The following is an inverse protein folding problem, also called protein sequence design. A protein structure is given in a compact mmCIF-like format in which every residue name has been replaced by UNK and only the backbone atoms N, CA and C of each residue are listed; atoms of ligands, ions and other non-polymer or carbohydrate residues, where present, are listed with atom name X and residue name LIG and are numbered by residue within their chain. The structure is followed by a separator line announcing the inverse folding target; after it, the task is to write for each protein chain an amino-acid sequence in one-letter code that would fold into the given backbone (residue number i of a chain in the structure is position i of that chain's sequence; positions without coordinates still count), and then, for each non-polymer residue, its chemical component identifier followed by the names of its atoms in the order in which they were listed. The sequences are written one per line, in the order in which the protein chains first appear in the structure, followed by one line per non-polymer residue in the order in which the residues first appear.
data_IF_949721196461
#
_entry.id   IF_949721196461
#
_cell.length_a   1.000
_cell.length_b   1.000
_cell.length_c   1.000
_cell.angle_alpha   90.00
_cell.angle_beta   90.00
_cell.angle_gamma   90.00
#
_symmetry.space_group_name_H-M   'P 1'
#
loop_
_entity.id
_entity.type
_entity.pdbx_description
1 polymer ?
#
# COMPACT_ATOMS: atom_id res chain seq x y z
N UNK A 1 23.85 -3.61 26.48
CA UNK A 1 23.85 -1.80 26.53
C UNK A 1 22.29 -1.16 27.26
N UNK A 2 22.66 -0.29 28.20
CA UNK A 2 21.21 0.37 28.25
C UNK A 2 21.08 1.58 27.15
N UNK A 3 19.53 2.12 26.86
CA UNK A 3 19.54 2.97 25.60
C UNK A 3 18.00 3.74 26.15
N UNK A 4 18.15 4.66 26.37
CA UNK A 4 16.58 5.87 26.01
C UNK A 4 16.49 5.82 24.27
N UNK A 5 14.96 5.35 24.46
CA UNK A 5 14.30 5.39 22.89
C UNK A 5 14.09 6.95 22.59
N UNK A 6 14.42 7.74 21.76
CA UNK A 6 14.09 9.18 21.32
C UNK A 6 13.09 8.85 20.51
N UNK A 7 12.74 8.12 19.36
CA UNK A 7 11.98 8.81 18.18
C UNK A 7 11.81 6.82 17.98
N UNK A 8 10.67 6.88 16.77
CA UNK A 8 10.65 6.14 15.77
C UNK A 8 10.94 6.34 14.34
N UNK A 9 11.36 5.63 13.48
CA UNK A 9 12.43 6.06 12.53
C UNK A 9 11.29 5.85 10.90
N UNK A 10 11.12 6.30 9.90
CA UNK A 10 10.59 5.42 8.72
C UNK A 10 11.41 4.14 8.69
N UNK A 11 10.92 3.02 9.49
CA UNK A 11 11.17 1.67 9.36
C UNK A 11 10.59 1.38 10.43
N UNK A 12 10.90 -0.30 10.63
CA UNK A 12 10.57 -0.92 11.63
C UNK A 12 11.29 -0.46 13.27
N UNK A 13 12.24 -0.21 12.91
CA UNK A 13 13.12 -0.13 14.55
C UNK A 13 12.92 1.07 15.00
N UNK A 14 12.87 1.81 15.84
CA UNK A 14 13.38 2.92 17.11
C UNK A 14 14.75 3.38 17.06
N UNK A 15 15.04 4.41 17.09
CA UNK A 15 16.51 5.32 17.38
C UNK A 15 16.53 5.93 18.68
N UNK A 16 17.70 5.10 19.01
CA UNK A 16 18.48 5.85 20.13
C UNK A 16 20.21 6.30 19.63
N UNK A 17 20.59 7.18 20.90
CA UNK A 17 22.31 7.05 20.65
C UNK A 17 23.24 6.77 21.74
N UNK A 18 24.17 5.96 21.54
CA UNK A 18 25.03 5.43 22.71
C UNK A 18 25.57 6.34 23.48
N UNK A 19 26.57 6.07 24.18
CA UNK A 19 27.21 6.95 25.56
C UNK A 19 28.50 7.91 24.58
N UNK A 20 28.63 7.27 23.06
CA UNK A 20 29.39 8.26 22.03
C UNK A 20 28.59 8.93 21.37
N UNK A 21 27.47 8.94 21.54
CA UNK A 21 26.88 9.62 20.38
C UNK A 21 26.31 9.09 18.91
N UNK A 22 26.90 8.03 18.66
CA UNK A 22 26.39 6.91 18.15
C UNK A 22 24.75 6.48 17.82
N UNK A 23 24.44 7.01 16.68
CA UNK A 23 23.29 6.45 16.08
C UNK A 23 23.24 4.69 16.70
N UNK A 24 21.80 4.03 17.21
CA UNK A 24 21.80 3.03 17.42
C UNK A 24 20.29 2.85 16.81
N UNK A 25 19.58 1.80 15.74
CA UNK A 25 18.36 1.09 15.63
C UNK A 25 18.09 0.48 16.53
N UNK A 26 16.68 0.46 17.07
CA UNK A 26 16.70 -0.89 18.03
C UNK A 26 15.08 -1.56 17.47
N UNK A 27 15.58 -2.38 17.51
CA UNK A 27 14.04 -3.20 17.65
C UNK A 27 13.15 -3.86 18.35
N UNK A 28 12.13 -3.52 18.35
CA UNK A 28 10.90 -3.82 19.67
C UNK A 28 10.81 -3.25 20.76
N UNK A 29 11.64 -2.01 20.43
CA UNK A 29 11.64 -0.85 20.84
C UNK A 29 10.29 0.25 20.70
N UNK A 30 9.91 1.15 21.38
CA UNK A 30 8.91 2.26 20.99
C UNK A 30 9.30 3.28 21.93
N UNK A 31 9.20 4.64 21.10
CA UNK A 31 9.76 5.87 21.49
C UNK A 31 9.63 6.35 23.29
N UNK A 32 10.15 6.66 23.63
CA UNK A 32 10.07 6.59 25.18
C UNK A 32 10.56 5.54 25.84
N UNK A 33 10.89 4.51 25.67
CA UNK A 33 11.43 3.40 26.36
C UNK A 33 12.63 3.12 27.07
N UNK A 34 12.75 3.23 27.89
CA UNK A 34 14.44 2.45 28.36
C UNK A 34 14.87 1.42 28.57
N UNK A 35 15.05 0.61 27.86
CA UNK A 35 15.76 -0.87 27.54
C UNK A 35 16.84 -1.16 27.82
N UNK A 36 17.27 -2.39 28.08
CA UNK A 36 18.50 -3.38 27.57
C UNK A 36 18.05 -3.58 26.38
N UNK A 37 19.46 -3.79 25.91
CA UNK A 37 19.61 -4.11 24.16
C UNK A 37 21.17 -5.12 23.88
N UNK A 38 20.78 -5.97 23.17
CA UNK A 38 21.97 -6.77 22.60
C UNK A 38 22.06 -5.98 21.46
N UNK A 39 23.51 -5.79 21.05
CA UNK A 39 24.39 -5.65 19.93
C UNK A 39 24.20 -6.40 18.78
N UNK A 40 23.26 -6.69 17.65
CA UNK A 40 23.02 -7.47 16.47
C UNK A 40 23.98 -7.15 15.01
N UNK A 41 23.75 -5.56 15.10
CA UNK A 41 25.08 -5.23 13.88
C UNK A 41 26.12 -4.14 14.56
N UNK A 42 27.42 -4.20 14.15
CA UNK A 42 27.80 -2.43 14.47
C UNK A 42 28.58 -2.57 13.16
N UNK A 43 28.46 -1.12 12.24
CA UNK A 43 29.03 0.05 11.57
C UNK A 43 29.53 1.03 12.30
N UNK A 44 30.23 1.70 11.12
CA UNK A 44 31.30 2.41 11.27
C UNK A 44 30.44 3.57 11.95
N UNK A 45 29.23 3.85 10.64
CA UNK A 45 28.16 5.48 11.26
C UNK A 45 26.76 5.14 12.29
N UNK A 46 26.72 3.92 12.06
CA UNK A 46 25.43 3.33 12.82
C UNK A 46 25.04 2.04 13.58
N UNK A 47 24.80 1.52 14.17
CA UNK A 47 24.23 -0.02 14.90
C UNK A 47 23.27 -0.17 15.39
N UNK A 48 22.73 -1.80 14.73
CA UNK A 48 21.63 -2.03 15.33
C UNK A 48 21.77 -3.15 17.03
N UNK A 49 21.00 -3.59 17.16
CA UNK A 49 20.21 -3.58 18.46
C UNK A 49 19.16 -3.88 18.73
N UNK A 50 18.73 -5.10 19.82
CA UNK A 50 17.58 -5.75 19.43
C UNK A 50 17.43 -5.28 21.14
N UNK A 51 15.93 -4.81 21.70
CA UNK A 51 15.64 -5.20 23.18
C UNK A 51 15.60 -6.15 23.77
N UNK A 52 16.56 -6.81 24.62
CA UNK A 52 16.29 -7.73 25.78
C UNK A 52 15.72 -7.56 26.74
N UNK A 53 15.23 -6.46 27.50
CA UNK A 53 14.39 -6.02 28.46
C UNK A 53 13.88 -4.58 28.54
N UNK A 54 12.49 -4.43 29.19
CA UNK A 54 12.22 -3.37 28.68
C UNK A 54 12.47 -3.07 30.61
N UNK A 55 13.09 -1.96 30.68
CA UNK A 55 13.04 -1.82 31.76
C UNK A 55 12.21 -0.54 32.59
N UNK A 56 12.15 0.22 31.76
CA UNK A 56 11.03 1.28 32.04
C UNK A 56 10.22 2.02 30.33
N UNK A 57 9.08 1.26 30.85
CA UNK A 57 8.15 1.39 29.64
C UNK A 57 7.33 2.59 29.28
N UNK A 58 7.58 2.84 27.92
CA UNK A 58 6.78 4.33 27.62
C UNK A 58 5.70 4.10 28.09
N UNK A 59 5.31 5.54 28.37
CA UNK A 59 3.66 5.79 28.25
C UNK A 59 2.97 5.75 27.11
N UNK A 60 3.16 5.53 26.43
CA UNK A 60 3.01 5.09 24.48
C UNK A 60 3.03 3.71 24.47
N UNK A 61 3.98 2.96 25.28
CA UNK A 61 3.80 1.25 25.23
C UNK A 61 2.42 0.46 25.55
N UNK A 62 1.99 -0.11 24.37
CA UNK A 62 0.47 -0.65 24.61
C UNK A 62 1.28 -2.63 24.52
N UNK A 63 0.46 -2.97 25.20
CA UNK A 63 0.45 -4.45 24.56
C UNK A 63 0.04 -5.00 23.55
N UNK A 64 0.66 -5.09 22.66
CA UNK A 64 0.70 -5.64 21.43
C UNK A 64 -0.64 -6.77 21.05
N UNK A 65 -1.75 -6.43 20.44
CA UNK A 65 -2.74 -7.32 20.20
C UNK A 65 -2.95 -8.58 19.26
N UNK A 66 -1.77 -8.66 18.44
CA UNK A 66 -1.46 -9.82 17.70
C UNK A 66 0.01 -10.40 18.13
N UNK A 67 0.08 -11.23 18.77
CA UNK A 67 2.01 -11.69 19.31
C UNK A 67 2.76 -12.08 17.98
N UNK A 68 2.36 -12.64 16.96
CA UNK A 68 2.61 -12.75 15.54
C UNK A 68 3.05 -11.94 14.93
N UNK A 69 2.84 -10.33 15.23
CA UNK A 69 3.03 -8.87 14.80
C UNK A 69 4.70 -8.76 14.42
N UNK A 70 5.01 -9.06 15.12
CA UNK A 70 7.03 -8.43 15.80
C UNK A 70 7.70 -9.25 14.54
N UNK A 71 7.15 -10.81 15.36
CA UNK A 71 7.62 -12.26 14.15
C UNK A 71 7.47 -11.96 12.91
N UNK A 72 6.30 -11.24 11.91
CA UNK A 72 5.95 -11.75 10.85
C UNK A 72 6.58 -9.66 10.43
N UNK A 73 6.82 -9.26 11.48
CA UNK A 73 7.28 -7.51 10.43
C UNK A 73 6.09 -7.29 9.82
N UNK A 74 4.93 -7.51 9.88
CA UNK A 74 3.71 -7.02 9.33
C UNK A 74 2.90 -5.81 9.93
N UNK A 75 3.43 -5.85 11.41
CA UNK A 75 2.59 -4.79 12.09
C UNK A 75 3.72 -4.44 13.14
N UNK A 76 4.87 -3.69 12.78
CA UNK A 76 5.58 -3.73 13.38
C UNK A 76 5.66 -2.83 14.58
N UNK A 77 5.23 -1.77 14.23
CA UNK A 77 4.51 -0.78 15.58
C UNK A 77 3.74 -1.10 16.00
N UNK A 78 3.07 -2.25 16.45
CA UNK A 78 1.69 -2.64 17.11
C UNK A 78 1.90 -2.38 18.41
N UNK A 79 3.03 -2.31 19.26
CA UNK A 79 2.97 -2.04 20.24
C UNK A 79 3.44 -0.60 20.99
N UNK A 80 2.96 0.44 19.78
CA UNK A 80 3.35 1.96 19.87
C UNK A 80 1.33 2.19 20.13
N UNK A 81 0.95 3.14 20.68
CA UNK A 81 -0.36 3.35 20.64
C UNK A 81 -0.26 4.03 19.48
N UNK A 82 -1.59 4.14 18.81
CA UNK A 82 -2.78 4.76 17.73
C UNK A 82 -1.99 5.89 17.39
N UNK A 83 -2.08 6.93 18.55
CA UNK A 83 -2.18 8.35 18.37
C UNK A 83 -0.71 9.02 18.17
N UNK A 84 0.41 7.81 18.97
CA UNK A 84 1.69 8.45 18.61
C UNK A 84 2.53 7.81 17.83
N UNK A 85 1.62 6.51 16.85
CA UNK A 85 2.08 6.24 15.23
C UNK A 85 1.96 7.44 14.81
N UNK A 86 0.07 8.19 14.37
CA UNK A 86 0.04 9.43 13.92
C UNK A 86 1.30 10.35 13.81
N UNK A 87 1.54 10.74 15.06
CA UNK A 87 2.69 11.60 15.30
C UNK A 87 4.46 11.31 14.52
N UNK A 88 4.41 10.09 14.58
CA UNK A 88 5.59 9.31 14.48
C UNK A 88 5.66 9.49 12.58
N UNK A 89 4.74 8.95 12.26
CA UNK A 89 3.68 9.37 10.76
C UNK A 89 4.70 10.89 9.96
N UNK A 90 3.99 11.61 11.10
CA UNK A 90 4.46 13.19 10.58
C UNK A 90 5.65 14.11 10.83
N UNK A 91 6.23 13.55 11.42
CA UNK A 91 7.51 13.63 12.35
C UNK A 91 8.33 13.34 11.13
N UNK A 92 8.22 11.90 10.85
CA UNK A 92 9.22 10.96 9.44
C UNK A 92 9.11 11.83 8.20
N UNK A 93 7.95 12.61 7.85
CA UNK A 93 7.46 13.46 6.89
C UNK A 93 8.51 14.59 6.66
N UNK A 94 8.11 15.27 7.75
CA UNK A 94 8.76 16.29 8.63
C UNK A 94 10.19 16.19 8.33
N UNK A 95 10.89 15.18 8.91
CA UNK A 95 12.42 15.31 8.93
C UNK A 95 12.98 15.06 7.42
N UNK A 96 12.00 14.34 6.64
CA UNK A 96 12.67 13.46 5.12
C UNK A 96 12.46 15.34 4.27
N UNK A 97 11.44 15.84 4.43
CA UNK A 97 11.43 16.91 3.39
C UNK A 97 12.63 18.33 3.68
N UNK A 98 12.83 18.34 5.34
CA UNK A 98 13.71 18.96 5.84
C UNK A 98 15.71 18.43 5.62
N UNK A 99 15.12 17.07 5.92
CA UNK A 99 16.66 16.18 5.27
C UNK A 99 17.56 16.11 4.10
N UNK A 100 16.44 15.45 3.35
CA UNK A 100 16.41 15.20 1.85
C UNK A 100 16.11 15.77 0.70
N UNK A 101 15.14 16.84 1.08
CA UNK A 101 14.35 18.23 0.14
C UNK A 101 14.64 19.10 0.70
N UNK A 102 15.69 18.90 1.97
CA UNK A 102 16.38 20.68 2.33
C UNK A 102 14.89 22.37 2.11
N UNK A 103 13.83 21.46 2.28
CA UNK A 103 12.56 22.64 1.99
C UNK A 103 12.40 23.17 3.47
N UNK A 104 12.73 24.64 3.22
CA UNK A 104 12.09 25.22 4.32
C UNK A 104 10.74 25.59 5.00
N UNK A 105 10.82 25.16 6.35
CA UNK A 105 9.25 25.59 6.72
C UNK A 105 8.47 24.35 6.61
N UNK A 106 9.12 23.16 6.20
CA UNK A 106 8.75 21.89 6.65
C UNK A 106 8.17 21.91 8.09
N UNK A 107 8.07 21.93 8.75
CA UNK A 107 7.34 21.69 9.95
C UNK A 107 5.62 22.54 9.88
N UNK A 108 5.73 24.09 9.29
CA UNK A 108 4.23 24.50 9.26
C UNK A 108 3.95 23.50 7.66
N UNK A 109 3.97 23.47 6.57
CA UNK A 109 3.84 22.71 4.91
C UNK A 109 2.89 21.42 5.70
N UNK A 110 3.49 20.54 6.68
CA UNK A 110 3.06 19.39 7.44
C UNK A 110 1.93 19.34 7.98
N UNK A 111 0.78 19.09 7.79
CA UNK A 111 -0.79 18.74 8.56
C UNK A 111 -0.23 18.07 9.62
N UNK A 112 -1.19 17.35 10.35
CA UNK A 112 -1.36 16.59 10.93
C UNK A 112 -1.67 15.15 9.88
N UNK A 113 -1.10 13.97 10.67
CA UNK A 113 -1.21 12.74 9.94
C UNK A 113 -3.37 12.18 10.50
N UNK A 114 -3.68 12.31 9.29
CA UNK A 114 -5.13 11.68 8.90
C UNK A 114 -4.96 10.33 9.29
N UNK A 115 -5.91 9.69 9.99
CA UNK A 115 -6.44 8.17 10.28
C UNK A 115 -7.94 7.99 9.88
N UNK A 116 -7.55 7.66 9.05
CA UNK A 116 -9.26 7.60 7.70
C UNK A 116 -10.07 6.06 8.39
N UNK A 117 -9.24 5.31 9.39
CA UNK A 117 -10.21 3.97 9.39
C UNK A 117 -9.77 3.51 11.04
N UNK A 118 -9.62 2.01 11.11
CA UNK A 118 -9.80 1.50 12.30
C UNK A 118 -8.13 0.88 12.48
N UNK A 119 -7.29 0.98 13.56
CA UNK A 119 -6.33 0.68 13.12
C UNK A 119 -5.78 -0.72 13.40
N UNK A 120 -6.53 -2.21 13.19
CA UNK A 120 -7.04 -2.98 13.05
C UNK A 120 -8.19 -3.43 12.23
N UNK A 121 -7.99 -4.72 11.21
CA UNK A 121 -9.09 -4.86 10.20
C UNK A 121 -9.24 -3.91 9.56
N UNK A 122 -8.49 -2.78 8.90
CA UNK A 122 -8.23 -2.35 8.21
C UNK A 122 -8.61 -2.60 6.18
N UNK A 123 -7.90 -3.71 6.38
CA UNK A 123 -7.30 -4.40 5.03
C UNK A 123 -8.12 -5.25 4.27
N UNK A 124 -8.39 -4.89 3.04
CA UNK A 124 -9.38 -5.47 2.23
C UNK A 124 -8.80 -6.62 1.28
N UNK A 125 -7.16 -6.70 1.76
CA UNK A 125 -6.40 -7.74 0.98
C UNK A 125 -5.39 -8.72 1.78
N UNK A 126 -4.93 -9.70 1.42
CA UNK A 126 -3.98 -10.40 2.73
C UNK A 126 -3.22 -11.02 1.21
N UNK A 127 -2.26 -11.21 1.61
CA UNK A 127 -1.26 -12.65 0.45
C UNK A 127 -0.61 -13.27 0.97
N UNK A 128 -0.49 -14.83 1.03
CA UNK A 128 -0.42 -15.80 1.81
C UNK A 128 0.63 -16.77 1.25
N UNK A 129 1.88 -17.17 1.90
CA UNK A 129 2.42 -18.13 1.39
C UNK A 129 2.24 -19.56 1.51
N UNK A 130 1.81 -20.18 0.01
CA UNK A 130 1.45 -21.71 0.24
C UNK A 130 2.67 -22.58 0.47
N UNK A 131 2.62 -23.17 1.76
CA UNK A 131 3.61 -24.47 2.05
C UNK A 131 3.42 -25.50 2.17
N UNK A 132 3.67 -26.68 1.34
CA UNK A 132 3.32 -27.99 1.39
C UNK A 132 4.42 -28.84 2.23
N UNK A 133 3.47 -29.34 2.96
CA UNK A 133 4.49 -30.54 3.80
C UNK A 133 3.67 -32.10 3.49
N UNK A 134 4.30 -32.84 2.65
CA UNK A 134 3.86 -34.13 2.36
C UNK A 134 2.65 -33.73 1.54
N UNK A 135 1.34 -34.20 2.19
CA UNK A 135 -0.47 -34.47 1.59
C UNK A 135 -1.10 -33.16 2.56
N UNK A 136 -0.03 -32.73 3.28
CA UNK A 136 -0.67 -31.02 3.90
C UNK A 136 -0.41 -29.87 3.43
N UNK A 137 -1.15 -28.87 3.16
CA UNK A 137 -1.19 -27.97 2.92
C UNK A 137 -1.13 -26.72 3.98
N UNK A 138 -0.53 -25.41 4.31
CA UNK A 138 -0.73 -24.65 5.10
C UNK A 138 -0.92 -23.39 4.03
N UNK A 139 -1.40 -21.99 5.10
CA UNK A 139 -1.16 -20.69 4.42
C UNK A 139 -0.20 -20.28 5.67
N UNK A 140 0.79 -19.78 5.07
CA UNK A 140 1.81 -18.75 6.19
C UNK A 140 2.15 -17.67 5.79
N UNK A 141 2.64 -16.76 6.16
CA UNK A 141 3.48 -15.45 6.07
C UNK A 141 5.07 -15.81 6.48
N UNK A 142 5.37 -14.73 5.44
CA UNK A 142 7.40 -14.63 5.97
C UNK A 142 7.69 -14.02 7.20
N UNK A 143 8.49 -14.39 7.79
CA UNK A 143 8.92 -14.04 9.15
C UNK A 143 9.33 -12.61 8.49
N UNK A 144 9.87 -11.65 9.36
CA UNK A 144 10.35 -10.21 9.54
C UNK A 144 11.75 -10.70 8.91
N UNK A 145 12.78 -11.91 8.94
CA UNK A 145 13.79 -12.35 8.30
C UNK A 145 14.14 -12.53 7.04
N UNK A 146 12.86 -12.55 6.47
CA UNK A 146 12.28 -13.14 5.11
C UNK A 146 12.90 -14.08 4.72
N UNK A 147 13.21 -15.11 6.11
CA UNK A 147 14.03 -16.96 4.84
C UNK A 147 12.68 -18.39 5.68
N UNK A 148 12.23 -17.94 6.82
CA UNK A 148 11.02 -18.24 7.09
C UNK A 148 9.87 -18.08 6.95
N UNK A 149 8.47 -19.46 6.47
CA UNK A 149 7.29 -18.70 6.20
C UNK A 149 6.99 -19.52 7.41
N UNK A 150 5.80 -18.62 8.41
CA UNK A 150 5.25 -19.04 9.79
C UNK A 150 4.06 -19.11 9.38
N UNK A 151 3.10 -20.71 9.95
CA UNK A 151 1.77 -20.50 9.72
C UNK A 151 0.99 -19.21 9.96
N UNK A 152 0.09 -18.92 9.68
CA UNK A 152 -1.43 -18.61 10.07
C UNK A 152 -2.56 -18.89 9.87
N UNK A 153 -3.59 -18.88 10.70
CA UNK A 153 -4.97 -19.12 10.54
C UNK A 153 -5.38 -18.27 10.90
N UNK A 154 -4.99 -16.61 11.52
CA UNK A 154 -5.90 -15.56 11.34
C UNK A 154 -4.64 -14.24 11.30
N UNK A 155 -5.06 -13.42 10.34
CA UNK A 155 -4.67 -12.09 9.90
C UNK A 155 -5.32 -11.07 10.61
N UNK A 156 -5.36 -10.14 11.55
CA UNK A 156 -5.94 -8.99 12.21
C UNK A 156 -5.96 -7.77 11.55
N UNK A 157 -4.77 -7.60 10.67
CA UNK A 157 -5.33 -6.35 9.63
C UNK A 157 -5.88 -6.53 8.64
N UNK A 158 -6.82 -7.94 8.28
CA UNK A 158 -8.11 -8.24 7.27
C UNK A 158 -8.87 -7.43 7.74
N UNK A 159 -10.21 -7.30 7.45
CA UNK A 159 -11.21 -6.55 7.26
C UNK A 159 -12.42 -7.44 7.34
N UNK A 160 -12.06 -8.50 8.77
CA UNK A 160 -12.94 -9.62 9.12
C UNK A 160 -14.13 -9.47 10.21
N UNK A 161 -15.51 -9.80 9.82
CA UNK A 161 -16.09 -9.93 10.56
C UNK A 161 -16.00 -10.74 12.18
N UNK A 162 -15.90 -10.07 13.48
CA UNK A 162 -16.15 -10.75 14.73
C UNK A 162 -16.47 -12.11 14.70
N UNK A 163 -17.24 -12.70 14.31
CA UNK A 163 -17.82 -13.73 14.48
C UNK A 163 -18.32 -14.86 13.14
N UNK A 164 -18.81 -15.66 13.43
CA UNK A 164 -19.14 -16.72 12.09
C UNK A 164 -18.03 -17.00 11.02
N UNK A 165 -18.21 -17.72 10.03
CA UNK A 165 -17.96 -18.75 9.07
C UNK A 165 -16.47 -17.86 8.29
N UNK A 166 -17.34 -16.07 8.36
CA UNK A 166 -16.09 -15.47 7.32
C UNK A 166 -14.83 -14.59 8.53
N UNK A 167 -15.08 -14.82 9.82
CA UNK A 167 -13.90 -14.72 10.69
C UNK A 167 -13.15 -15.80 10.72
N UNK A 168 -13.35 -16.56 10.09
CA UNK A 168 -11.70 -18.00 9.77
C UNK A 168 -11.60 -18.01 8.61
N UNK A 169 -11.91 -17.00 7.69
CA UNK A 169 -11.76 -17.32 6.30
C UNK A 169 -10.10 -18.03 6.08
N UNK A 170 -9.19 -17.22 6.87
CA UNK A 170 -7.56 -17.78 6.40
C UNK A 170 -7.83 -19.34 6.94
N UNK A 171 -7.83 -19.60 7.96
CA UNK A 171 -7.86 -21.14 8.18
C UNK A 171 -8.86 -21.57 7.40
N UNK A 172 -10.09 -21.36 6.85
CA UNK A 172 -11.31 -22.33 6.19
C UNK A 172 -10.28 -22.81 4.60
N UNK A 173 -9.87 -21.35 3.82
CA UNK A 173 -9.00 -21.33 2.94
C UNK A 173 -7.82 -22.24 2.81
N UNK A 174 -6.89 -22.61 4.02
CA UNK A 174 -6.00 -23.16 4.25
C UNK A 174 -6.25 -24.61 4.45
N UNK A 175 -7.74 -24.89 5.33
CA UNK A 175 -7.80 -26.54 5.45
C UNK A 175 -8.59 -26.60 4.07
N UNK A 176 -9.37 -26.05 2.89
CA UNK A 176 -9.62 -26.07 1.51
C UNK A 176 -8.70 -26.38 0.78
N UNK A 177 -7.45 -25.84 0.98
CA UNK A 177 -6.08 -26.41 0.15
C UNK A 177 -5.36 -27.36 0.48
N UNK A 178 -5.52 -27.66 2.21
CA UNK A 178 -5.12 -28.81 2.46
C UNK A 178 -5.32 -29.83 2.57
N UNK A 179 -7.00 -29.96 1.75
CA UNK A 179 -7.75 -31.22 1.64
C UNK A 179 -7.59 -31.53 0.07
N UNK A 180 -6.83 -30.35 -0.34
CA UNK A 180 -6.62 -30.64 -2.17
C UNK A 180 -5.52 -31.42 -2.61
N UNK A 181 -4.88 -30.77 -1.51
CA UNK A 181 -3.41 -31.14 -1.69
C UNK A 181 -3.02 -32.49 -0.98
N UNK A 182 -4.32 -33.38 -0.58
CA UNK A 182 -3.94 -34.49 -0.12
C UNK A 182 -3.90 -35.68 -1.45
N UNK A 183 -4.95 -35.27 -2.25
CA UNK A 183 -5.24 -35.81 -3.34
C UNK A 183 -4.50 -35.23 -4.72
N UNK A 184 -3.79 -34.49 -5.14
CA UNK A 184 -3.46 -33.77 -5.95
C UNK A 184 -2.00 -33.22 -5.61
N UNK A 185 -0.89 -33.20 -6.48
CA UNK A 185 0.44 -32.06 -6.80
C UNK A 185 -0.41 -30.97 -6.94
N UNK A 186 0.09 -29.61 -6.42
CA UNK A 186 -0.19 -28.66 -6.34
C UNK A 186 0.79 -27.79 -6.39
N UNK A 187 1.14 -27.03 -7.59
CA UNK A 187 2.35 -25.79 -7.61
C UNK A 187 1.52 -24.45 -7.17
N UNK A 188 1.44 -24.46 -6.29
CA UNK A 188 0.77 -23.05 -5.74
C UNK A 188 2.49 -22.05 -5.49
N UNK A 189 2.34 -21.00 -5.70
CA UNK A 189 3.44 -19.84 -5.08
C UNK A 189 2.58 -19.54 -4.15
N UNK A 190 1.83 -19.10 -4.28
CA UNK A 190 0.93 -17.95 -3.00
C UNK A 190 -0.50 -18.12 -3.69
N UNK A 191 -1.31 -17.26 -2.70
CA UNK A 191 -2.72 -17.44 -2.26
C UNK A 191 -3.55 -15.70 -1.90
N UNK A 192 -3.78 -15.17 -2.66
CA UNK A 192 -3.95 -13.76 -2.63
C UNK A 192 -5.66 -14.07 -2.10
N UNK A 193 -5.91 -13.13 -1.28
CA UNK A 193 -7.54 -12.81 -0.45
C UNK A 193 -7.84 -11.47 -0.59
N UNK A 194 -8.81 -11.48 -1.17
CA UNK A 194 -9.73 -10.03 -1.42
C UNK A 194 -11.17 -10.16 -0.52
N UNK A 195 -11.19 -9.14 0.31
CA UNK A 195 -12.81 -8.87 0.67
C UNK A 195 -12.92 -7.68 0.65
N UNK A 196 -14.17 -7.17 0.30
CA UNK A 196 -14.62 -5.86 0.61
C UNK A 196 -16.06 -6.34 1.34
N UNK A 197 -15.77 -5.13 2.46
CA UNK A 197 -16.75 -5.14 3.27
C UNK A 197 -18.26 -4.16 3.12
N UNK A 198 -18.39 -3.70 1.70
CA UNK A 198 -18.99 -2.84 0.95
C UNK A 198 -20.09 -3.68 0.00
N UNK A 199 -19.24 -4.15 -0.77
CA UNK A 199 -20.00 -4.82 -2.04
C UNK A 199 -20.05 -6.65 -1.30
N UNK A 200 -19.40 -6.94 -0.19
CA UNK A 200 -20.07 -8.73 -0.10
C UNK A 200 -18.91 -9.37 -0.88
N UNK A 201 -17.97 -8.67 -1.69
CA UNK A 201 -17.15 -9.90 -2.17
C UNK A 201 -16.19 -10.12 -1.75
N UNK A 202 -15.79 -11.44 -2.25
CA UNK A 202 -14.74 -12.37 -1.81
C UNK A 202 -14.05 -13.10 -2.92
N UNK A 203 -12.81 -12.59 -3.29
CA UNK A 203 -12.12 -12.98 -4.21
C UNK A 203 -11.01 -14.28 -3.49
N UNK A 204 -11.03 -15.48 -3.88
CA UNK A 204 -9.64 -16.24 -4.04
C UNK A 204 -8.63 -16.15 -4.97
N UNK A 205 -7.45 -16.12 -4.84
CA UNK A 205 -6.61 -15.62 -6.04
C UNK A 205 -5.46 -16.71 -5.81
N UNK A 206 -5.22 -17.99 -6.48
CA UNK A 206 -4.33 -18.97 -7.03
C UNK A 206 -3.19 -18.64 -7.33
N UNK A 207 -1.91 -18.52 -7.44
CA UNK A 207 -0.94 -17.94 -8.35
C UNK A 207 -0.04 -19.26 -8.49
N UNK A 208 -0.43 -19.82 -9.84
CA UNK A 208 0.69 -20.99 -9.99
C UNK A 208 1.41 -20.99 -10.96
N UNK A 209 2.32 -21.49 -11.89
CA UNK A 209 2.98 -21.48 -12.95
C UNK A 209 1.66 -22.11 -14.25
N UNK A 210 2.20 -21.63 -15.44
CA UNK A 210 1.46 -22.97 -16.04
C UNK A 210 1.29 -24.20 -15.89
N UNK A 211 0.24 -24.77 -16.70
CA UNK A 211 0.11 -26.02 -16.72
C UNK A 211 -0.94 -26.76 -16.18
N UNK A 212 -1.53 -28.25 -15.64
CA UNK A 212 -2.24 -28.75 -15.35
C UNK A 212 -2.54 -27.98 -14.07
N UNK A 213 -3.89 -28.34 -14.13
CA UNK A 213 -4.67 -27.61 -12.64
C UNK A 213 -5.72 -28.61 -12.38
N UNK A 214 -6.46 -28.98 -11.26
CA UNK A 214 -7.30 -29.14 -10.68
C UNK A 214 -8.27 -28.58 -10.62
N UNK A 215 -8.89 -27.95 -11.80
CA UNK A 215 -10.15 -27.04 -11.38
C UNK A 215 -11.41 -27.10 -10.86
N UNK A 216 -11.86 -28.06 -11.07
CA UNK A 216 -13.28 -28.46 -10.79
C UNK A 216 -13.26 -28.82 -8.98
N UNK A 217 -12.16 -29.24 -8.52
CA UNK A 217 -12.16 -29.57 -7.19
C UNK A 217 -11.85 -28.02 -6.60
N UNK A 218 -10.67 -27.64 -6.65
CA UNK A 218 -10.43 -26.37 -6.72
C UNK A 218 -11.72 -25.58 -6.45
N UNK A 219 -12.12 -25.20 -7.43
CA UNK A 219 -13.84 -24.60 -7.15
C UNK A 219 -14.38 -24.77 -6.18
N UNK A 220 -14.96 -26.47 -6.20
CA UNK A 220 -15.60 -27.01 -5.14
C UNK A 220 -14.99 -26.74 -3.93
N UNK A 221 -14.04 -26.90 -3.84
CA UNK A 221 -13.31 -26.69 -2.22
C UNK A 221 -13.13 -24.98 -1.24
N UNK A 222 -12.57 -24.71 -2.41
CA UNK A 222 -12.83 -22.92 -2.50
C UNK A 222 -13.80 -22.01 -1.93
N UNK A 223 -14.99 -22.84 -3.14
CA UNK A 223 -16.21 -22.06 -2.87
C UNK A 223 -16.78 -22.34 -1.49
N UNK A 224 -16.86 -23.72 -1.23
CA UNK A 224 -17.10 -24.02 0.35
C UNK A 224 -16.70 -23.24 1.27
N UNK A 225 -15.30 -22.27 1.34
CA UNK A 225 -14.90 -21.49 1.99
C UNK A 225 -15.42 -19.86 2.49
N UNK A 226 -16.20 -20.40 1.06
CA UNK A 226 -17.36 -18.81 1.17
C UNK A 226 -16.86 -17.77 -0.07
N UNK A 227 -16.01 -18.11 -0.79
CA UNK A 227 -15.61 -17.08 -2.19
C UNK A 227 -16.81 -16.93 -2.94
N UNK A 228 -16.99 -15.49 -3.37
CA UNK A 228 -17.97 -15.51 -4.70
C UNK A 228 -16.83 -15.22 -5.80
N UNK A 229 -15.93 -14.74 -5.48
CA UNK A 229 -14.88 -15.55 -6.81
C UNK A 229 -13.73 -16.14 -6.87
N UNK A 230 -13.49 -17.17 -7.67
CA UNK A 230 -11.99 -17.31 -7.58
C UNK A 230 -11.25 -17.88 -8.75
N UNK A 231 -10.26 -17.18 -9.41
CA UNK A 231 -9.49 -17.05 -10.05
C UNK A 231 -8.01 -17.35 -10.15
N UNK A 232 -7.65 -18.33 -11.20
CA UNK A 232 -5.95 -18.88 -11.03
C UNK A 232 -5.09 -17.98 -11.98
N UNK A 233 -4.11 -17.38 -11.37
CA UNK A 233 -3.25 -16.72 -11.94
C UNK A 233 -2.29 -17.17 -12.42
N UNK A 234 -1.64 -17.35 -13.47
CA UNK A 234 -0.68 -18.16 -14.32
C UNK A 234 0.41 -17.26 -14.44
N UNK A 235 1.82 -17.54 -13.89
CA UNK A 235 2.68 -17.06 -13.80
C UNK A 235 4.02 -17.63 -14.90
N UNK A 236 5.22 -16.99 -15.26
CA UNK A 236 6.38 -17.73 -15.74
C UNK A 236 7.93 -16.79 -15.85
N UNK A 237 8.48 -17.38 -15.41
CA UNK A 237 9.64 -16.91 -14.76
C UNK A 237 10.08 -17.35 -13.56
N UNK A 238 11.18 -16.87 -13.12
CA UNK A 238 12.09 -17.03 -11.70
C UNK A 238 11.67 -15.55 -10.97
N UNK A 239 11.12 -16.00 -9.61
CA UNK A 239 10.91 -15.54 -8.25
C UNK A 239 11.03 -13.76 -8.46
N UNK A 240 12.43 -12.90 -9.13
CA UNK A 240 12.13 -11.80 -9.38
C UNK A 240 11.66 -11.08 -10.44
N UNK A 241 11.61 -12.30 -11.68
CA UNK A 241 11.41 -11.33 -12.86
C UNK A 241 10.29 -12.09 -13.40
N UNK A 242 9.04 -12.75 -12.16
CA UNK A 242 8.22 -13.66 -12.85
C UNK A 242 7.16 -12.29 -13.36
N UNK A 243 6.23 -13.18 -14.56
CA UNK A 243 5.49 -12.18 -15.00
C UNK A 243 3.61 -13.27 -15.22
N UNK A 244 2.83 -12.09 -15.23
CA UNK A 244 1.34 -12.70 -15.16
C UNK A 244 1.16 -13.16 -16.81
N UNK A 245 1.26 -14.39 -17.38
CA UNK A 245 0.81 -14.66 -18.56
C UNK A 245 -0.18 -15.10 -18.60
N UNK A 246 -1.78 -14.75 -17.72
CA UNK A 246 -3.11 -14.93 -18.25
C UNK A 246 -3.76 -15.65 -16.38
N UNK A 247 -4.74 -15.23 -16.77
CA UNK A 247 -5.82 -14.88 -15.51
C UNK A 247 -6.83 -15.78 -15.76
N UNK A 248 -7.03 -17.02 -15.08
CA UNK A 248 -7.80 -18.13 -16.13
C UNK A 248 -9.02 -17.83 -14.27
N UNK A 249 -10.91 -17.91 -14.91
CA UNK A 249 -11.95 -17.63 -13.94
C UNK A 249 -12.38 -18.96 -13.57
N UNK A 250 -12.30 -19.47 -12.50
CA UNK A 250 -13.06 -20.80 -12.16
C UNK A 250 -13.84 -21.03 -11.37
N UNK A 251 -14.29 -19.46 -10.80
CA UNK A 251 -15.60 -19.09 -10.12
C UNK A 251 -16.11 -18.01 -10.01
N UNK A 252 -17.55 -17.65 -10.33
CA UNK A 252 -17.64 -16.59 -10.17
C UNK A 252 -17.76 -15.09 -10.94
N UNK A 253 -17.15 -13.99 -10.74
CA UNK A 253 -17.10 -13.15 -11.78
C UNK A 253 -15.93 -13.08 -12.12
N UNK A 254 -15.09 -13.51 -11.73
CA UNK A 254 -13.59 -13.84 -12.12
C UNK A 254 -12.94 -11.93 -11.95
N UNK A 255 -13.39 -11.25 -10.72
CA UNK A 255 -12.77 -10.33 -10.45
C UNK A 255 -13.60 -9.96 -9.44
N UNK A 256 -12.88 -9.00 -8.59
CA UNK A 256 -13.49 -8.28 -7.03
C UNK A 256 -13.56 -7.12 -7.48
N UNK A 257 -14.92 -6.50 -6.76
CA UNK A 257 -15.66 -5.56 -6.45
C UNK A 257 -15.60 -4.63 -5.12
N UNK A 258 -15.06 -3.43 -5.33
CA UNK A 258 -15.08 -2.26 -4.66
C UNK A 258 -15.56 -1.24 -4.98
N UNK A 259 -16.27 -0.23 -3.45
CA UNK A 259 -16.87 0.51 -3.90
C UNK A 259 -15.88 1.84 -2.93
N UNK A 260 -15.32 2.91 -3.55
CA UNK A 260 -14.69 3.81 -3.18
C UNK A 260 -15.42 5.53 -3.73
N UNK A 261 -15.26 6.10 -3.18
CA UNK A 261 -15.92 7.54 -2.72
C UNK A 261 -17.21 7.52 -3.96
N UNK A 262 -18.39 6.54 -3.87
CA UNK A 262 -19.61 6.64 -4.42
C UNK A 262 -18.90 5.63 -5.94
N UNK A 263 -17.82 5.53 -6.50
CA UNK A 263 -17.89 4.22 -7.74
C UNK A 263 -17.59 2.77 -7.34
N UNK A 264 -18.16 2.34 -7.75
CA UNK A 264 -17.87 0.44 -7.52
C UNK A 264 -16.95 0.56 -8.72
N UNK A 265 -15.74 -0.30 -8.58
CA UNK A 265 -14.93 -0.54 -8.97
C UNK A 265 -14.73 -1.94 -9.31
N UNK A 266 -14.48 -2.77 -10.48
CA UNK A 266 -13.93 -3.97 -10.77
C UNK A 266 -12.59 -4.03 -10.98
N UNK A 267 -11.97 -5.08 -10.09
CA UNK A 267 -10.38 -5.10 -10.43
C UNK A 267 -10.21 -6.62 -10.53
N UNK A 268 -9.67 -7.07 -11.65
CA UNK A 268 -8.29 -8.03 -11.78
C UNK A 268 -7.53 -8.96 -10.37
N UNK A 269 -7.43 -9.73 -10.14
CA UNK A 269 -6.35 -10.51 -9.24
C UNK A 269 -4.96 -9.34 -9.18
N UNK A 270 -4.44 -9.65 -10.66
CA UNK A 270 -3.05 -8.92 -10.77
C UNK A 270 -3.10 -7.54 -10.27
N UNK A 271 -3.98 -6.79 -10.68
CA UNK A 271 -3.72 -5.58 -10.56
C UNK A 271 -3.97 -4.75 -9.20
N UNK A 272 -3.02 -3.56 -8.69
CA UNK A 272 -2.89 -2.91 -7.55
C UNK A 272 -4.35 -2.38 -6.87
N UNK A 273 -4.30 -2.08 -6.26
CA UNK A 273 -5.79 -1.80 -5.67
C UNK A 273 -5.18 -0.92 -4.16
N UNK A 274 -5.33 -0.17 -3.27
CA UNK A 274 -5.56 0.30 -2.10
C UNK A 274 -6.05 -0.77 -1.11
N UNK A 275 -4.70 -1.34 -0.29
CA UNK A 275 -5.28 -1.92 0.62
C UNK A 275 -6.87 -1.45 2.12
N UNK A 276 -6.35 -0.11 1.90
CA UNK A 276 -7.33 0.21 3.23
C UNK A 276 -8.38 1.52 2.58
N UNK A 277 -9.39 0.90 2.36
CA UNK A 277 -10.97 1.39 1.60
C UNK A 277 -10.76 2.53 2.43
N UNK A 278 -11.36 2.95 3.19
CA UNK A 278 -11.48 4.34 3.69
C UNK A 278 -10.04 5.30 4.05
N UNK A 279 -8.99 4.51 3.88
CA UNK A 279 -8.20 5.67 3.44
C UNK A 279 -7.66 5.82 1.97
N UNK A 280 -7.88 5.00 1.00
CA UNK A 280 -8.01 5.67 -0.30
C UNK A 280 -9.30 6.20 -0.98
N UNK A 281 -10.11 6.11 -0.09
CA UNK A 281 -11.42 7.48 0.17
C UNK A 281 -11.08 8.52 0.64
N UNK A 282 -10.30 9.02 1.38
CA UNK A 282 -9.76 9.87 2.45
C UNK A 282 -8.43 10.94 1.07
N UNK A 283 -7.81 9.93 0.20
CA UNK A 283 -6.73 10.04 -0.59
C UNK A 283 -7.27 10.62 -1.68
N UNK A 284 -9.05 9.77 -2.26
CA UNK A 284 -9.37 10.45 -2.89
C UNK A 284 -10.11 12.01 -2.67
N UNK A 285 -10.67 11.87 -1.42
CA UNK A 285 -11.00 13.51 -0.77
C UNK A 285 -9.78 14.41 -0.86
N UNK A 286 -8.96 14.27 0.00
CA UNK A 286 -7.60 15.20 0.03
C UNK A 286 -6.92 15.76 -1.99
N UNK A 287 -7.12 14.80 -2.47
CA UNK A 287 -6.64 15.39 -4.04
C UNK A 287 -7.91 15.96 -4.65
N UNK A 288 -9.14 16.41 -4.52
CA UNK A 288 -10.02 16.73 -5.39
C UNK A 288 -10.12 17.84 -4.62
N UNK A 289 -9.90 17.93 -3.19
CA UNK A 289 -9.62 19.37 -2.00
C UNK A 289 -8.82 19.90 -2.89
N UNK A 290 -7.34 19.07 -3.28
CA UNK A 290 -6.24 19.96 -3.35
C UNK A 290 -6.31 20.13 -5.15
N UNK A 291 -6.69 20.11 -5.67
CA UNK A 291 -7.11 20.11 -7.24
C UNK A 291 -8.41 21.41 -7.59
N UNK A 292 -9.02 20.72 -6.46
CA UNK A 292 -10.54 21.93 -7.20
C UNK A 292 -11.14 21.60 -8.39
N UNK A 293 -11.67 20.23 -8.71
CA UNK A 293 -11.89 20.46 -10.18
C UNK A 293 -13.19 21.02 -10.41
N UNK A 294 -13.04 21.93 -11.77
CA UNK A 294 -14.54 22.23 -12.62
C UNK A 294 -14.73 21.48 -13.28
N UNK A 295 -16.11 22.17 -14.01
CA UNK A 295 -16.93 21.74 -15.18
C UNK A 295 -16.33 21.57 -16.55
N UNK A 296 -15.26 22.32 -16.54
CA UNK A 296 -14.91 23.24 -17.94
C UNK A 296 -13.10 22.54 -17.95
N UNK A 297 -12.62 21.91 -16.92
CA UNK A 297 -11.40 21.33 -16.59
C UNK A 297 -10.60 20.70 -17.40
N UNK A 298 -9.97 20.31 -18.29
CA UNK A 298 -9.12 19.57 -18.85
C UNK A 298 -8.05 18.66 -17.61
N UNK A 299 -8.23 17.38 -17.05
CA UNK A 299 -7.60 16.80 -16.25
C UNK A 299 -6.61 16.02 -16.37
N UNK A 300 -5.01 15.49 -15.70
CA UNK A 300 -4.37 14.79 -16.40
C UNK A 300 -4.17 13.83 -14.81
N UNK A 301 -4.42 12.46 -15.21
CA UNK A 301 -3.98 11.57 -14.39
C UNK A 301 -3.01 10.31 -14.46
N UNK A 302 -1.65 10.92 -13.86
CA UNK A 302 -0.37 9.95 -14.68
C UNK A 302 -0.49 8.66 -13.07
N UNK A 303 -0.02 7.61 -13.78
CA UNK A 303 -0.24 6.53 -12.72
C UNK A 303 -1.74 5.76 -12.47
N UNK A 304 -2.37 6.41 -13.29
CA UNK A 304 -3.99 6.01 -12.91
C UNK A 304 -4.49 5.26 -12.55
N UNK A 305 -3.62 3.67 -12.33
CA UNK A 305 -3.87 2.10 -11.80
C UNK A 305 -5.49 1.80 -12.47
N UNK A 306 -6.49 1.20 -11.65
CA UNK A 306 -7.28 1.07 -12.13
C UNK A 306 -8.74 2.00 -11.99
N UNK A 307 -8.53 3.42 -11.87
CA UNK A 307 -9.12 4.42 -11.94
C UNK A 307 -9.41 5.34 -10.42
N UNK A 308 -8.44 5.32 -9.40
CA UNK A 308 -8.64 5.71 -8.04
C UNK A 308 -9.20 7.28 -8.23
N UNK A 309 -8.33 7.81 -8.91
CA UNK A 309 -8.68 9.59 -8.93
C UNK A 309 -9.32 9.53 -10.32
N UNK A 310 -9.40 8.69 -11.40
CA UNK A 310 -9.56 8.97 -12.87
C UNK A 310 -11.19 9.19 -12.84
N UNK A 311 -11.64 8.17 -12.29
CA UNK A 311 -12.96 8.13 -11.91
C UNK A 311 -13.87 9.29 -11.42
N UNK A 312 -13.49 9.64 -10.00
CA UNK A 312 -14.20 11.29 -9.98
C UNK A 312 -14.10 12.48 -10.65
N UNK A 313 -12.34 11.94 -10.96
CA UNK A 313 -12.04 13.56 -12.07
C UNK A 313 -13.17 13.51 -12.65
N UNK A 314 -13.47 12.52 -13.72
CA UNK A 314 -13.98 12.67 -14.99
C UNK A 314 -15.41 12.89 -14.46
N UNK A 315 -15.94 12.42 -13.42
CA UNK A 315 -17.07 13.00 -13.27
C UNK A 315 -17.63 14.47 -13.02
N UNK A 316 -16.44 15.48 -12.76
CA UNK A 316 -16.20 16.52 -12.45
C UNK A 316 -15.65 17.50 -13.52
N UNK A 317 -14.58 16.83 -14.23
CA UNK A 317 -13.68 17.49 -15.29
C UNK A 317 -14.48 17.61 -16.92
N UNK A 318 -14.19 18.24 -17.54
CA UNK A 318 -14.56 18.62 -19.33
C UNK A 318 -13.88 16.78 -20.02
N UNK A 319 -12.59 17.07 -19.65
CA UNK A 319 -11.92 16.07 -19.96
C UNK A 319 -10.93 15.16 -19.12
N UNK A 320 -10.56 13.96 -19.28
CA UNK A 320 -9.33 13.07 -18.40
C UNK A 320 -8.45 12.93 -19.12
N UNK A 321 -6.76 12.94 -19.55
CA UNK A 321 -6.09 11.97 -19.93
C UNK A 321 -5.28 11.31 -18.51
N UNK A 322 -5.75 9.75 -18.84
CA UNK A 322 -5.23 8.93 -18.09
C UNK A 322 -4.27 8.04 -18.43
N UNK A 323 -3.31 7.49 -17.71
CA UNK A 323 -1.71 6.92 -18.64
C UNK A 323 -0.89 6.14 -17.31
N UNK A 324 -1.38 4.72 -17.37
CA UNK A 324 -0.92 3.93 -16.93
C UNK A 324 0.00 2.59 -17.41
N UNK A 325 1.02 1.87 -16.80
CA UNK A 325 1.62 1.30 -17.13
C UNK A 325 1.20 -0.15 -17.79
N UNK A 326 0.82 -0.86 -16.23
CA UNK A 326 0.49 -1.78 -16.21
C UNK A 326 -0.81 -2.18 -16.96
N UNK A 327 -0.49 -3.08 -18.13
CA UNK A 327 -1.91 -3.63 -18.73
C UNK A 327 -3.07 -4.21 -17.96
N UNK A 328 -2.85 -5.06 -17.15
CA UNK A 328 -3.79 -5.48 -16.06
C UNK A 328 -4.88 -3.96 -16.13
N UNK A 329 -4.32 -3.16 -15.26
CA UNK A 329 -4.54 -1.89 -14.59
C UNK A 329 -5.20 -1.11 -15.43
N UNK A 330 -4.99 -1.34 -17.02
CA UNK A 330 -5.35 0.15 -17.80
C UNK A 330 -6.80 -0.90 -18.53
N UNK A 331 -6.33 -2.16 -18.39
CA UNK A 331 -8.11 -3.08 -18.65
C UNK A 331 -8.76 -2.77 -17.79
N UNK A 332 -8.42 -2.50 -16.55
CA UNK A 332 -9.58 -2.66 -15.35
C UNK A 332 -10.54 -1.18 -15.17
N UNK A 333 -8.93 -0.13 -15.72
CA UNK A 333 -9.97 1.16 -15.90
C UNK A 333 -10.70 1.69 -17.05
N UNK A 334 -10.50 0.96 -18.27
CA UNK A 334 -11.12 1.09 -19.29
C UNK A 334 -12.35 0.21 -18.97
N UNK A 335 -12.49 -0.65 -17.87
CA UNK A 335 -13.70 -1.34 -17.58
C UNK A 335 -14.53 -0.26 -16.74
N UNK A 336 -13.63 0.20 -15.69
CA UNK A 336 -14.72 0.56 -15.04
C UNK A 336 -15.42 1.94 -15.46
N UNK A 337 -14.57 2.62 -16.16
CA UNK A 337 -15.07 3.99 -17.23
C UNK A 337 -16.18 3.53 -18.06
N UNK A 338 -16.18 2.16 -18.45
CA UNK A 338 -17.70 2.06 -19.08
C UNK A 338 -18.62 1.59 -18.14
N UNK A 339 -18.14 1.00 -17.02
CA UNK A 339 -19.59 0.53 -16.07
C UNK A 339 -19.58 2.08 -15.41
N UNK A 340 -19.04 3.05 -15.21
CA UNK A 340 -19.77 4.24 -14.72
C UNK A 340 -20.20 5.17 -15.92
N UNK A 341 -20.23 4.67 -17.12
CA UNK A 341 -20.82 5.27 -18.53
C UNK A 341 -20.11 7.03 -18.63
N UNK A 342 -18.65 6.87 -18.20
CA UNK A 342 -17.84 8.11 -18.36
C UNK A 342 -16.98 7.57 -19.73
N UNK A 343 -17.32 8.46 -20.74
CA UNK A 343 -16.78 8.62 -22.23
C UNK A 343 -15.98 9.84 -22.46
N UNK A 344 -15.55 10.43 -21.03
CA UNK A 344 -14.96 12.06 -21.39
C UNK A 344 -12.88 11.55 -20.93
N UNK A 345 -12.93 10.33 -21.00
CA UNK A 345 -11.85 9.94 -20.70
C UNK A 345 -10.72 9.34 -21.96
N UNK A 346 -9.66 9.79 -22.09
CA UNK A 346 -8.51 8.87 -23.03
C UNK A 346 -7.71 8.07 -21.95
N UNK A 347 -7.57 6.42 -21.60
CA UNK A 347 -6.99 5.48 -21.29
C UNK A 347 -5.94 5.36 -22.14
N UNK A 348 -4.97 5.80 -21.56
CA UNK A 348 -3.79 4.93 -22.63
C UNK A 348 -2.82 4.10 -21.46
N UNK A 349 -2.15 3.56 -22.56
CA UNK A 349 -1.58 1.82 -21.61
C UNK A 349 0.26 2.45 -22.07
N UNK A 350 0.82 3.15 -21.20
CA UNK A 350 2.43 3.07 -21.50
C UNK A 350 2.85 3.80 -19.97
N UNK A 351 4.09 3.96 -20.46
CA UNK A 351 5.32 4.81 -19.27
C UNK A 351 4.54 6.04 -19.13
N UNK A 352 4.63 6.38 -18.21
CA UNK A 352 4.22 8.03 -18.06
C UNK A 352 5.00 8.93 -18.89
N UNK A 353 6.44 8.51 -18.55
CA UNK A 353 7.17 10.03 -19.20
C UNK A 353 7.28 9.76 -21.17
N UNK A 354 6.58 8.45 -21.13
CA UNK A 354 6.91 8.29 -23.03
C UNK A 354 5.32 8.82 -23.62
N UNK A 355 4.60 8.00 -22.79
CA UNK A 355 3.12 8.21 -22.90
C UNK A 355 2.58 9.66 -22.45
N UNK A 356 3.60 10.92 -22.16
CA UNK A 356 3.00 12.07 -21.73
C UNK A 356 2.03 12.64 -22.27
N UNK A 357 0.69 12.94 -22.22
CA UNK A 357 0.09 13.32 -22.98
C UNK A 357 0.04 15.06 -23.41
N UNK A 358 0.18 15.07 -24.57
CA UNK A 358 0.17 16.14 -25.62
C UNK A 358 -0.62 17.62 -25.26
N UNK A 359 -1.83 16.85 -24.89
CA UNK A 359 -2.75 18.17 -24.47
C UNK A 359 -2.59 18.91 -23.11
N UNK A 360 -2.47 20.16 -22.79
CA UNK A 360 -2.67 21.38 -21.95
C UNK A 360 -4.02 20.87 -20.39
N UNK A 361 -3.36 20.54 -19.47
CA UNK A 361 -4.24 19.98 -18.51
C UNK A 361 -4.27 21.75 -17.10
N UNK A 362 -5.61 21.81 -16.68
CA UNK A 362 -5.85 22.75 -15.64
C UNK A 362 -5.35 22.45 -14.59
N UNK A 363 -5.38 20.80 -14.30
CA UNK A 363 -5.29 20.28 -13.11
C UNK A 363 -4.67 19.08 -13.38
N UNK A 364 -3.73 18.35 -12.34
CA UNK A 364 -3.11 17.21 -12.51
C UNK A 364 -3.03 16.51 -11.45
N UNK A 365 -2.98 14.89 -11.39
CA UNK A 365 -2.83 14.17 -9.96
C UNK A 365 -1.81 13.10 -10.35
N UNK A 366 -0.87 12.85 -9.66
CA UNK A 366 0.37 12.27 -9.64
C UNK A 366 0.55 10.75 -8.51
N UNK A 367 0.25 9.66 -8.81
CA UNK A 367 0.48 8.75 -7.95
C UNK A 367 2.20 7.57 -8.61
N UNK A 368 3.06 8.26 -8.50
CA UNK A 368 4.37 7.43 -8.76
C UNK A 368 4.51 5.97 -7.91
N UNK A 369 4.81 5.16 -8.05
CA UNK A 369 5.47 3.90 -7.44
C UNK A 369 6.42 4.42 -6.55
N UNK A 370 7.23 3.39 -5.53
CA UNK A 370 7.53 4.32 -4.15
C UNK A 370 9.10 4.34 -4.82
N UNK A 371 9.45 4.75 -6.54
CA UNK A 371 10.79 5.41 -6.87
C UNK A 371 10.56 6.66 -6.86
N UNK A 372 9.39 7.25 -6.69
CA UNK A 372 9.33 8.81 -6.86
C UNK A 372 9.05 8.74 -8.71
N UNK A 373 8.85 10.58 -9.06
CA UNK A 373 8.89 10.44 -10.30
C UNK A 373 10.49 11.02 -10.96
N UNK A 374 10.20 10.21 -12.36
CA UNK A 374 11.59 10.45 -13.01
C UNK A 374 12.06 11.78 -13.46
N UNK A 375 12.85 12.10 -13.55
CA UNK A 375 13.35 13.79 -13.62
C UNK A 375 12.78 14.28 -14.80
N UNK A 376 12.59 12.90 -16.36
CA UNK A 376 12.44 13.87 -17.42
C UNK A 376 10.83 14.05 -16.76
N UNK A 377 9.52 13.38 -16.12
CA UNK A 377 8.46 13.20 -15.69
C UNK A 377 8.59 14.68 -14.60
N UNK A 378 8.94 15.34 -13.91
CA UNK A 378 9.21 16.29 -13.29
C UNK A 378 8.90 17.54 -14.08
N UNK A 379 10.22 17.20 -15.16
CA UNK A 379 10.22 18.59 -16.22
C UNK A 379 9.07 18.80 -17.06
N UNK A 380 8.30 17.59 -17.95
CA UNK A 380 7.10 17.82 -18.72
C UNK A 380 6.13 18.08 -17.53
N UNK A 381 5.81 18.00 -16.98
CA UNK A 381 5.03 18.50 -15.77
C UNK A 381 5.26 20.03 -15.34
N UNK A 382 6.67 20.17 -15.40
CA UNK A 382 6.52 21.58 -15.23
C UNK A 382 6.32 22.35 -16.66
N UNK A 383 6.43 21.92 -17.59
CA UNK A 383 5.84 22.63 -19.00
C UNK A 383 4.44 22.91 -18.65
N UNK A 384 3.62 21.99 -17.82
CA UNK A 384 2.23 22.56 -18.12
C UNK A 384 2.07 23.83 -17.27
N UNK A 385 0.60 24.04 -17.93
CA UNK A 385 0.26 25.40 -17.12
C UNK A 385 -0.80 24.85 -16.16
N UNK A 386 -0.59 23.70 -15.89
CA UNK A 386 -1.38 23.98 -14.99
C UNK A 386 -1.50 24.81 -13.65
N UNK A 387 -2.70 24.90 -12.88
CA UNK A 387 -2.90 25.36 -11.75
C UNK A 387 -2.58 25.03 -10.67
N UNK A 388 -2.66 23.98 -10.53
CA UNK A 388 -2.21 22.55 -8.92
C UNK A 388 -2.01 21.23 -9.53
N UNK A 389 -0.97 20.66 -8.95
CA UNK A 389 -0.79 19.49 -9.24
C UNK A 389 -1.29 18.95 -7.99
N UNK A 390 -1.52 17.82 -7.71
CA UNK A 390 -1.87 17.06 -6.58
C UNK A 390 -0.66 15.61 -6.87
N UNK A 391 0.10 15.82 -5.47
CA UNK A 391 1.17 14.33 -5.85
C UNK A 391 1.15 13.72 -4.77
N UNK A 392 0.59 12.58 -5.16
CA UNK A 392 0.25 11.45 -3.78
C UNK A 392 1.55 10.70 -3.75
N UNK A 393 2.13 10.13 -2.44
CA UNK A 393 3.21 9.40 -2.46
C UNK A 393 3.02 8.33 -1.26
N UNK A 394 3.42 7.06 -1.81
CA UNK A 394 4.04 6.30 -0.32
C UNK A 394 5.53 6.14 0.32
N UNK A 395 6.17 7.00 -0.26
CA UNK A 395 7.52 7.03 0.42
C UNK A 395 8.06 8.69 0.35
N UNK A 396 8.41 9.32 1.74
CA UNK A 396 8.50 10.26 2.05
C UNK A 396 9.81 10.94 2.15
N UNK A 397 10.73 9.93 1.46
CA UNK A 397 12.25 10.08 1.02
C UNK A 397 12.48 10.31 -0.77
N UNK A 398 11.34 10.04 -1.17
CA UNK A 398 11.25 10.03 -2.79
C UNK A 398 10.35 11.40 -3.04
N UNK A 399 9.29 11.47 -2.39
CA UNK A 399 8.86 13.10 -2.08
C UNK A 399 9.48 13.89 -2.51
N UNK A 400 10.40 14.08 -0.73
CA UNK A 400 11.16 15.41 -0.67
C UNK A 400 12.34 15.59 -1.48
N UNK A 401 12.21 14.32 -2.21
CA UNK A 401 13.25 14.28 -3.90
C UNK A 401 12.49 15.36 -4.20
N UNK A 402 11.39 15.08 -4.99
CA UNK A 402 10.89 15.23 -6.25
C UNK A 402 10.60 16.98 -5.82
N UNK A 403 10.35 17.05 -4.80
CA UNK A 403 9.82 18.20 -4.46
C UNK A 403 10.98 19.21 -4.23
N UNK A 404 11.97 18.93 -4.32
CA UNK A 404 13.36 19.70 -4.08
C UNK A 404 13.54 20.26 -6.03
N UNK A 405 13.22 18.97 -6.65
CA UNK A 405 13.42 19.03 -7.83
C UNK A 405 12.30 20.24 -8.89
N UNK A 406 10.89 20.16 -8.17
CA UNK A 406 9.91 21.19 -8.64
C UNK A 406 10.53 22.55 -8.16
N UNK A 407 10.78 22.87 -6.92
CA UNK A 407 11.37 24.01 -6.28
C UNK A 407 12.80 24.61 -6.71
N UNK A 408 13.74 23.67 -7.55
CA UNK A 408 14.99 23.98 -8.06
C UNK A 408 14.11 24.63 -9.61
N UNK A 409 13.21 24.01 -10.29
CA UNK A 409 12.24 24.80 -11.45
C UNK A 409 12.08 26.05 -11.38
N UNK A 410 11.54 25.94 -10.11
CA UNK A 410 10.91 27.35 -10.01
C UNK A 410 9.52 27.39 -10.53
N UNK A 411 8.53 26.82 -11.08
CA UNK A 411 7.57 26.64 -11.68
C UNK A 411 6.39 26.35 -10.64
N UNK A 412 6.70 25.50 -9.55
CA UNK A 412 5.65 24.87 -8.57
C UNK A 412 6.45 25.12 -7.35
N UNK A 413 5.38 25.11 -6.44
CA UNK A 413 5.69 25.04 -5.32
C UNK A 413 4.83 24.39 -4.32
N UNK A 414 4.86 23.68 -3.04
CA UNK A 414 4.27 23.34 -1.99
C UNK A 414 3.80 23.90 -1.12
N UNK A 415 2.47 24.21 -0.98
CA UNK A 415 1.60 24.69 -0.27
C UNK A 415 1.19 23.95 0.87
N UNK A 416 0.90 22.82 0.57
CA UNK A 416 0.91 21.76 1.81
C UNK A 416 0.98 20.20 1.72
N UNK A 417 1.16 19.71 2.53
CA UNK A 417 1.64 18.64 2.80
C UNK A 417 0.95 17.81 4.08
N UNK A 418 -0.16 16.68 3.24
CA UNK A 418 -1.43 15.98 4.41
C UNK A 418 -0.60 14.51 4.19
N UNK A 419 -0.21 13.85 5.11
CA UNK A 419 0.39 12.38 5.61
C UNK A 419 -1.26 12.30 6.05
N UNK A 420 -1.41 10.84 5.27
CA UNK A 420 -2.59 9.88 5.77
C UNK A 420 -2.01 8.56 6.19
N UNK A 421 -2.68 7.78 6.90
CA UNK A 421 -2.41 6.57 7.27
C UNK A 421 -2.80 5.48 6.99
N UNK A 422 -2.43 5.16 5.54
CA UNK A 422 -3.25 4.17 4.82
C UNK A 422 -2.98 2.41 5.71
N UNK A 423 -1.66 2.63 5.70
CA UNK A 423 -1.06 1.23 6.43
C UNK A 423 -1.18 1.10 8.45
N UNK A 424 -2.13 1.50 9.54
CA UNK A 424 -1.59 1.56 10.84
C UNK A 424 -1.07 0.05 11.39
N UNK A 425 -0.76 0.31 12.31
CA UNK A 425 0.79 -0.53 12.90
C UNK A 425 1.97 -0.93 12.07
N UNK A 426 1.88 0.20 11.39
CA UNK A 426 3.50 0.35 10.30
C UNK A 426 3.88 1.32 10.42
N UNK A 427 5.29 1.48 9.86
CA UNK A 427 5.98 3.22 9.52
C UNK A 427 5.28 3.56 8.13
N UNK A 428 5.01 2.83 7.43
CA UNK A 428 4.35 3.55 5.88
C UNK A 428 2.99 4.52 6.49
N UNK A 429 3.82 5.41 5.92
CA UNK A 429 2.49 6.65 5.26
C UNK A 429 2.49 6.97 3.85
N UNK A 430 0.71 7.62 3.64
CA UNK A 430 1.13 8.34 2.36
C UNK A 430 1.03 9.44 2.68
N UNK A 431 1.19 10.54 1.76
CA UNK A 431 1.33 11.31 1.72
C UNK A 431 -0.17 12.41 -0.34
N UNK A 432 -0.49 13.27 0.97
CA UNK A 432 -1.00 14.14 -0.45
C UNK A 432 -0.46 15.35 -0.70
N UNK A 433 0.02 16.09 -1.41
CA UNK A 433 1.06 17.05 -1.42
C UNK A 433 0.43 17.95 -2.50
N UNK A 434 0.01 19.16 -2.10
CA UNK A 434 -0.49 20.64 -3.23
C UNK A 434 0.83 21.06 -4.13
N UNK A 435 0.90 21.10 -4.90
CA UNK A 435 1.39 22.13 -5.63
C UNK A 435 1.06 23.11 -6.02
N UNK A 436 1.20 24.34 -6.30
CA UNK A 436 0.40 25.25 -6.83
C UNK A 436 1.60 26.16 -7.98
N UNK A 437 1.24 26.76 -8.94
CA UNK A 437 1.91 27.26 -10.15
C UNK A 437 1.94 28.66 -9.44
N UNK A 438 3.35 28.99 -9.34
CA UNK A 438 3.85 30.18 -8.91
C UNK A 438 3.41 31.21 -10.26
N UNK A 439 3.09 32.38 -9.39
CA UNK A 439 2.14 33.81 -10.53
C UNK A 439 3.61 34.41 -11.52
#
# INVERSE_FOLDING_TARGET
MRLRIERMTYGPDAIAHDEQGKTVFVAGAVAGDVVEAELVEEGKSFSKARVTEIVEPSPVRVACAWPLASVLGCAPWASLAYEAQLEAKRANVVDALTRVGHLAGAEELVGACEAPGKPWGYRNKAELAYVRDGRRATLGMYAAEGTSVLKVDEFPLLNLPAKGKAAKLIKNVSGALSYLAGSHELDIERVGIRRSSRTGDLEIAIWTPTGAFPRAQACRVLESAGASSIVRVMTKGVAKARKVTGVERLFGAGSWSETIAGNTMRLSAPSFFQVNTPGAEKLVELVMAALEPGADDVAMDLYSGAGTFTLPLAQRCAFVDAVESYGPAVRDLRRNLEHANLNNVDAVGGDAGREFPDDEADIIVVDPPRAGLAEDVVRQLSEQPARAIAYVSCDPATLARDLARFCELGVYEPVSVTPVDLFPQTFHVETVTKLVRRA
#
